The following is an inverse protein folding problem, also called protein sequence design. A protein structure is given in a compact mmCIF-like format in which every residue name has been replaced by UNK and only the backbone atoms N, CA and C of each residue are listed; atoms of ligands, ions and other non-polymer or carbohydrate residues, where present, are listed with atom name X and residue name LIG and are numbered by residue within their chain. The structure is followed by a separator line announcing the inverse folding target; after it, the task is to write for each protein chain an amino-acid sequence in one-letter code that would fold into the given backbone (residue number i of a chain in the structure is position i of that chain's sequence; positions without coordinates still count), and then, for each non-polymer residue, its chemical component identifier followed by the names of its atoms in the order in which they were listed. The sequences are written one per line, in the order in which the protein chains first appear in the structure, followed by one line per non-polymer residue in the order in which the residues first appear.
data_IF_963330392486
#
_entry.id   IF_963330392486
#
_cell.length_a   1.000
_cell.length_b   1.000
_cell.length_c   1.000
_cell.angle_alpha   90.00
_cell.angle_beta   90.00
_cell.angle_gamma   90.00
#
_symmetry.space_group_name_H-M   'P 1'
#
loop_
_entity.id
_entity.type
_entity.pdbx_description
1 polymer ?
#
# COMPACT_ATOMS: atom_id res chain seq x y z
N UNK A 1 10.63 22.69 8.09
CA UNK A 1 9.55 21.91 7.85
C UNK A 1 8.13 22.27 7.31
N UNK A 2 7.79 20.62 6.90
CA UNK A 2 6.77 20.93 5.97
C UNK A 2 5.70 19.79 6.92
N UNK A 3 4.21 20.56 7.06
CA UNK A 3 3.19 19.68 7.38
C UNK A 3 2.68 18.36 6.20
N UNK A 4 2.73 17.50 7.02
CA UNK A 4 1.76 16.10 6.46
C UNK A 4 0.89 15.71 7.09
N UNK A 5 -0.61 14.47 6.35
CA UNK A 5 -1.14 14.07 6.38
C UNK A 5 -1.13 13.97 8.77
N UNK A 6 0.35 12.62 9.09
CA UNK A 6 0.71 12.18 10.04
C UNK A 6 1.32 12.16 10.70
N UNK A 7 2.24 12.78 9.94
CA UNK A 7 3.86 13.96 10.36
C UNK A 7 4.02 15.06 10.06
N UNK A 8 5.61 15.48 10.67
CA UNK A 8 6.30 16.60 10.10
C UNK A 8 7.16 16.35 9.69
N UNK A 9 7.66 16.72 8.42
CA UNK A 9 9.03 16.16 7.88
C UNK A 9 10.26 17.48 7.88
N UNK A 10 11.20 16.93 8.62
CA UNK A 10 11.74 18.01 8.43
C UNK A 10 13.56 17.49 7.58
N UNK A 11 14.23 18.69 6.99
CA UNK A 11 15.07 18.13 6.02
C UNK A 11 16.57 18.49 6.77
N UNK A 12 17.35 17.19 6.94
CA UNK A 12 18.87 17.28 7.92
C UNK A 12 19.89 16.73 6.98
N UNK A 13 20.46 17.45 6.50
CA UNK A 13 21.79 17.60 5.21
C UNK A 13 20.93 16.53 4.51
N UNK A 14 20.29 16.92 3.66
CA UNK A 14 19.55 16.55 2.50
C UNK A 14 19.15 15.18 2.39
N UNK A 15 18.44 14.93 3.95
CA UNK A 15 18.18 13.35 4.00
C UNK A 15 16.50 13.67 4.33
N UNK A 16 15.30 13.76 4.03
CA UNK A 16 13.72 14.06 4.39
C UNK A 16 13.68 12.92 5.36
N UNK A 17 13.17 13.62 6.74
CA UNK A 17 12.72 12.42 7.99
C UNK A 17 11.53 13.57 8.04
N UNK A 18 10.79 12.11 8.31
CA UNK A 18 8.84 12.38 8.71
C UNK A 18 8.89 11.78 10.14
N UNK A 19 8.37 12.99 11.17
CA UNK A 19 8.45 12.53 12.25
C UNK A 19 6.69 12.64 12.93
N UNK A 20 6.48 11.04 13.05
CA UNK A 20 5.40 10.29 13.41
C UNK A 20 5.13 10.61 14.81
N UNK A 21 3.60 11.72 15.26
CA UNK A 21 3.69 11.36 16.83
C UNK A 21 2.76 11.08 17.31
N UNK A 22 2.70 9.96 17.99
CA UNK A 22 1.53 9.34 18.34
C UNK A 22 1.30 8.87 20.00
N UNK A 23 0.39 8.93 20.48
CA UNK A 23 0.08 8.48 22.32
C UNK A 23 -0.24 7.44 22.07
N UNK A 24 0.87 6.27 23.36
CA UNK A 24 0.46 4.82 23.78
C UNK A 24 -1.24 5.44 24.16
N UNK A 25 -1.71 3.78 23.95
CA UNK A 25 -3.06 4.03 24.82
C UNK A 25 -2.63 3.28 25.88
N UNK A 26 -3.96 3.49 26.73
CA UNK A 26 -3.76 3.25 28.05
C UNK A 26 -3.79 1.07 28.03
N UNK A 27 -3.00 0.32 28.84
CA UNK A 27 -3.30 -0.93 29.01
C UNK A 27 -1.87 -1.24 28.77
N UNK A 28 -1.83 -2.42 28.67
CA UNK A 28 -0.39 -3.78 27.94
C UNK A 28 -1.01 -3.73 26.43
N UNK A 29 -0.54 -2.66 25.39
CA UNK A 29 -1.01 -2.82 24.23
C UNK A 29 -0.09 -2.06 23.66
N UNK A 30 0.45 -2.42 22.63
CA UNK A 30 1.02 -1.47 21.47
C UNK A 30 0.69 -0.63 20.49
N UNK A 31 -0.63 -0.03 20.80
CA UNK A 31 -2.06 0.74 20.45
C UNK A 31 -1.80 1.74 20.58
N UNK A 32 -1.59 2.81 20.18
CA UNK A 32 -1.55 4.04 19.54
C UNK A 32 -2.16 5.19 18.84
N UNK A 33 -2.70 6.46 19.51
CA UNK A 33 -3.45 7.10 19.03
C UNK A 33 -2.69 8.34 18.19
N UNK A 34 -3.15 8.45 16.58
CA UNK A 34 -2.94 9.11 15.82
C UNK A 34 -3.57 10.39 15.59
N UNK A 35 -2.99 11.32 15.26
CA UNK A 35 -4.01 12.94 14.63
C UNK A 35 -3.63 13.09 12.79
N UNK A 36 -4.69 12.43 12.39
CA UNK A 36 -4.91 12.67 11.27
C UNK A 36 -5.58 14.25 10.67
N UNK A 37 -4.58 14.79 9.87
CA UNK A 37 -5.16 16.02 9.28
C UNK A 37 -6.06 16.24 8.09
N UNK A 38 -6.43 15.10 7.42
CA UNK A 38 -7.22 14.69 6.64
C UNK A 38 -8.61 14.45 6.74
N UNK A 39 -8.45 13.97 8.25
CA UNK A 39 -9.93 13.55 8.60
C UNK A 39 -10.15 14.29 9.83
N UNK A 40 -9.18 15.59 10.17
CA UNK A 40 -9.41 16.32 10.88
C UNK A 40 -9.87 15.51 12.99
N UNK A 41 -9.18 14.25 12.96
CA UNK A 41 -9.91 12.87 14.01
C UNK A 41 -8.39 12.56 14.59
N UNK A 42 -8.68 12.23 15.47
CA UNK A 42 -7.71 10.89 15.82
C UNK A 42 -7.79 9.63 15.81
N UNK A 43 -7.31 8.75 14.83
CA UNK A 43 -6.89 6.98 14.66
C UNK A 43 -6.24 6.25 15.51
N UNK A 44 -7.04 5.27 15.78
CA UNK A 44 -6.50 4.12 16.50
C UNK A 44 -4.75 3.29 15.22
N UNK A 45 -3.70 3.24 15.79
CA UNK A 45 -2.66 2.81 14.79
C UNK A 45 -1.95 1.57 15.78
N UNK A 46 -1.37 0.69 15.21
CA UNK A 46 -0.13 -0.26 15.66
C UNK A 46 1.05 -1.20 14.73
N UNK A 47 1.86 -0.17 15.34
CA UNK A 47 3.18 -0.55 13.96
C UNK A 47 3.36 -2.11 13.85
N UNK A 48 3.32 -2.50 15.08
CA UNK A 48 3.70 -3.71 15.57
C UNK A 48 3.18 -4.88 14.66
N UNK A 49 1.76 -4.55 14.54
CA UNK A 49 0.76 -5.37 13.81
C UNK A 49 0.80 -5.33 12.49
N UNK A 50 1.36 -4.42 11.84
CA UNK A 50 1.43 -3.39 10.64
C UNK A 50 2.69 -4.45 10.29
N UNK A 51 3.55 -4.24 11.15
CA UNK A 51 5.14 -5.28 10.91
C UNK A 51 4.67 -6.53 10.35
N UNK A 52 4.12 -7.57 11.67
CA UNK A 52 4.03 -8.61 11.63
C UNK A 52 3.23 -9.21 10.40
N UNK A 53 2.43 -8.05 10.07
CA UNK A 53 1.26 -8.46 9.17
C UNK A 53 2.03 -9.07 7.50
N UNK A 54 2.61 -7.57 7.71
CA UNK A 54 3.66 -7.72 5.72
C UNK A 54 4.85 -8.61 6.24
N UNK A 55 5.42 -8.98 7.75
CA UNK A 55 6.26 -10.41 7.11
C UNK A 55 5.43 -11.72 7.36
N UNK A 56 5.20 -12.01 8.29
CA UNK A 56 3.80 -12.88 7.76
C UNK A 56 3.15 -13.47 6.10
N UNK A 57 2.95 -12.30 5.57
CA UNK A 57 2.27 -12.20 3.80
C UNK A 57 3.56 -13.04 3.14
N UNK A 58 4.82 -12.36 3.43
CA UNK A 58 6.17 -12.94 2.57
C UNK A 58 5.87 -12.78 1.38
N UNK A 59 5.67 -11.55 1.04
CA UNK A 59 5.21 -10.96 -0.77
C UNK A 59 6.38 -9.92 -0.57
N UNK A 60 7.85 -9.82 -0.21
CA UNK A 60 8.67 -8.52 -0.24
C UNK A 60 9.34 -8.38 -1.72
N UNK A 61 9.01 -8.96 -2.57
CA UNK A 61 9.64 -9.32 -4.07
C UNK A 61 8.08 -8.89 -4.74
N UNK A 62 7.22 -9.03 -4.55
CA UNK A 62 6.02 -8.48 -5.53
C UNK A 62 5.83 -7.23 -4.55
N UNK A 63 5.79 -6.70 -3.77
CA UNK A 63 5.77 -5.13 -2.90
C UNK A 63 6.53 -4.70 -4.22
N UNK A 64 7.92 -4.87 -3.93
CA UNK A 64 8.90 -4.03 -4.27
C UNK A 64 8.55 -3.74 -5.90
N UNK A 65 8.61 -4.63 -6.93
CA UNK A 65 8.37 -5.02 -8.20
C UNK A 65 7.07 -3.81 -8.61
N UNK A 66 6.15 -3.78 -7.68
CA UNK A 66 4.77 -3.31 -7.15
C UNK A 66 5.00 -1.67 -7.56
N UNK A 67 5.75 -1.30 -6.38
CA UNK A 67 6.44 0.36 -6.12
C UNK A 67 7.11 0.33 -7.19
N UNK A 68 7.96 -0.14 -7.99
CA UNK A 68 8.71 0.02 -9.28
C UNK A 68 8.01 0.66 -10.30
N UNK A 69 6.95 -0.59 -10.34
CA UNK A 69 5.74 -0.36 -11.29
C UNK A 69 5.06 1.11 -11.39
N UNK A 70 4.77 1.47 -10.03
CA UNK A 70 4.19 2.69 -9.71
C UNK A 70 5.00 4.09 -9.53
N UNK A 71 6.07 3.60 -9.18
CA UNK A 71 7.22 4.98 -9.66
C UNK A 71 7.56 5.11 -10.98
N UNK A 72 7.57 4.21 -12.03
CA UNK A 72 7.55 4.20 -13.53
C UNK A 72 6.95 5.13 -14.37
N UNK A 73 5.75 4.97 -13.29
CA UNK A 73 4.11 5.70 -14.24
C UNK A 73 3.66 6.50 -13.27
N UNK A 74 4.48 6.90 -12.24
CA UNK A 74 3.97 8.26 -11.70
C UNK A 74 2.48 8.12 -11.03
N UNK A 75 2.12 7.16 -10.74
CA UNK A 75 1.08 6.79 -9.70
C UNK A 75 0.59 7.50 -8.54
N UNK A 76 -0.05 7.83 -8.04
CA UNK A 76 -0.66 8.29 -6.78
C UNK A 76 -1.58 7.19 -6.04
N UNK A 77 -0.50 6.39 -5.37
CA UNK A 77 -0.51 5.26 -5.14
C UNK A 77 -0.09 5.30 -3.56
N UNK A 78 -0.90 5.10 -2.74
CA UNK A 78 -0.56 5.30 -1.37
C UNK A 78 0.66 4.01 -0.84
N UNK A 79 1.58 4.00 -0.02
CA UNK A 79 2.41 3.11 -0.30
C UNK A 79 2.17 2.04 0.59
N UNK A 80 0.92 1.90 2.04
CA UNK A 80 0.66 1.07 3.12
C UNK A 80 -0.38 0.51 1.88
N UNK A 81 -1.63 1.47 0.87
CA UNK A 81 -2.46 0.79 0.38
C UNK A 81 -2.20 -0.39 -0.58
N UNK A 82 -0.79 -0.10 -1.26
CA UNK A 82 -0.37 -0.81 -2.36
C UNK A 82 0.03 -1.98 -1.37
N UNK A 83 1.15 -1.92 -0.59
CA UNK A 83 1.16 -3.03 0.26
C UNK A 83 0.30 -3.86 0.70
N UNK A 84 -1.12 -3.86 0.89
CA UNK A 84 -2.04 -4.49 1.58
C UNK A 84 -2.65 -4.88 -0.03
N UNK A 85 -3.06 -4.35 -1.01
CA UNK A 85 -3.36 -5.06 -2.11
C UNK A 85 -2.67 -5.62 -2.78
N UNK A 86 -1.27 -6.11 -2.56
CA UNK A 86 -0.36 -7.11 -2.89
C UNK A 86 -1.18 -8.34 -2.50
N UNK A 87 -0.75 -7.91 -0.83
CA UNK A 87 -0.96 -9.27 0.04
C UNK A 87 -2.48 -9.79 -0.07
N UNK A 88 -3.66 -8.61 -0.45
CA UNK A 88 -4.82 -9.29 -0.78
C UNK A 88 -5.13 -10.18 -1.82
N UNK A 89 -4.39 -9.74 -3.19
CA UNK A 89 -4.24 -10.13 -4.10
C UNK A 89 -3.63 -11.31 -4.27
N UNK A 90 -2.82 -12.02 -3.36
CA UNK A 90 -2.49 -12.96 -3.36
C UNK A 90 -2.58 -14.25 -1.74
N UNK A 91 -3.64 -14.01 -0.78
CA UNK A 91 -4.16 -14.23 0.02
C UNK A 91 -4.07 -15.94 0.07
N UNK A 92 -4.42 -15.98 -1.08
CA UNK A 92 -4.91 -17.31 -1.25
C UNK A 92 -3.52 -18.26 -2.61
N UNK A 93 -2.97 -17.50 -2.97
CA UNK A 93 -1.94 -18.03 -3.58
C UNK A 93 -1.03 -19.05 -2.73
N UNK A 94 -1.27 -20.58 -3.74
CA UNK A 94 0.15 -21.42 -3.36
C UNK A 94 1.43 -21.25 -4.21
N UNK A 95 1.49 -20.50 -4.92
CA UNK A 95 2.04 -19.86 -6.18
C UNK A 95 3.75 -18.90 -5.20
N UNK A 96 4.91 -19.49 -5.38
CA UNK A 96 5.64 -18.94 -4.79
C UNK A 96 7.11 -18.07 -5.93
N UNK A 97 6.18 -18.07 -7.69
CA UNK A 97 7.17 -17.96 -8.31
C UNK A 97 6.82 -16.30 -8.60
N UNK A 98 7.56 -15.07 -8.77
CA UNK A 98 7.59 -13.79 -8.31
C UNK A 98 6.65 -13.55 -9.88
N UNK A 99 7.01 -14.19 -11.10
CA UNK A 99 6.57 -13.74 -12.17
C UNK A 99 5.17 -14.06 -12.56
N UNK A 100 4.50 -15.42 -11.84
CA UNK A 100 3.35 -15.67 -12.03
C UNK A 100 2.20 -14.94 -10.79
N UNK A 101 2.71 -14.82 -9.37
CA UNK A 101 2.37 -14.16 -8.90
C UNK A 101 1.83 -12.28 -9.16
N UNK A 102 3.18 -11.62 -9.89
CA UNK A 102 2.47 -10.41 -10.50
C UNK A 102 1.59 -10.61 -11.46
N UNK A 103 1.57 -11.50 -12.45
CA UNK A 103 0.34 -12.08 -13.18
C UNK A 103 -1.00 -12.04 -12.45
N UNK A 104 -1.20 -12.35 -11.23
CA UNK A 104 -2.00 -12.47 -10.81
C UNK A 104 -2.18 -11.19 -9.75
N UNK A 105 -1.33 -10.31 -9.43
CA UNK A 105 -1.20 -8.77 -8.37
C UNK A 105 -2.06 -8.18 -9.78
N UNK A 106 -1.80 -8.09 -10.98
CA UNK A 106 -2.22 -7.12 -12.30
C UNK A 106 -3.23 -7.30 -12.67
N UNK A 107 -3.97 -8.95 -12.47
CA UNK A 107 -5.10 -9.19 -13.01
C UNK A 107 -5.71 -8.78 -11.87
N UNK A 108 -5.91 -9.05 -10.49
CA UNK A 108 -6.55 -8.42 -9.66
C UNK A 108 -6.79 -6.72 -9.30
N UNK A 109 -5.78 -6.45 -9.79
CA UNK A 109 -5.71 -4.66 -9.59
C UNK A 109 -6.47 -4.28 -11.20
N UNK A 110 -6.54 -4.76 -12.48
CA UNK A 110 -7.42 -4.94 -13.40
C UNK A 110 -8.33 -5.06 -13.14
N UNK A 111 -8.81 -6.11 -12.49
CA UNK A 111 -10.62 -6.42 -12.50
C UNK A 111 -11.31 -6.05 -10.80
N UNK A 112 -10.66 -5.91 -9.85
CA UNK A 112 -11.07 -6.66 -8.37
C UNK A 112 -11.00 -5.14 -7.56
N UNK A 113 -9.84 -4.63 -7.99
CA UNK A 113 -9.36 -3.42 -6.74
C UNK A 113 -10.24 -2.17 -6.89
N UNK A 114 -10.97 -1.84 -7.72
CA UNK A 114 -11.66 -0.71 -7.87
C UNK A 114 -13.11 -0.73 -6.70
N UNK A 115 -13.42 -2.01 -6.72
CA UNK A 115 -14.63 -2.66 -5.30
C UNK A 115 -13.95 -2.63 -4.72
N UNK A 116 -12.66 -3.40 -4.34
CA UNK A 116 -12.26 -4.11 -3.01
C UNK A 116 -12.52 -3.00 -1.78
N UNK A 117 -12.74 -3.83 -0.95
CA UNK A 117 -12.81 -3.06 0.51
C UNK A 117 -11.14 -3.64 1.11
N UNK A 118 -10.61 -2.88 1.13
CA UNK A 118 -9.35 -3.29 2.43
C UNK A 118 -9.55 -2.73 3.82
N UNK A 119 -8.96 -3.35 4.74
CA UNK A 119 -9.61 -3.28 6.12
C UNK A 119 -7.74 -3.06 7.11
N UNK A 120 -7.89 -2.16 7.85
CA UNK A 120 -6.37 -1.85 8.28
C UNK A 120 -6.58 -3.27 9.55
N UNK A 121 -5.06 -3.47 9.05
CA UNK A 121 -5.19 -5.26 10.37
C UNK A 121 -4.61 -4.60 11.83
N UNK A 122 -4.23 -3.44 12.02
CA UNK A 122 -3.79 -2.71 12.98
C UNK A 122 -5.78 -2.38 13.97
N UNK A 123 -6.62 -1.65 12.67
CA UNK A 123 -8.02 -1.14 13.39
C UNK A 123 -8.63 -1.07 12.59
N UNK A 124 -9.96 -1.91 12.67
CA UNK A 124 -10.77 -2.64 11.68
C UNK A 124 -11.55 -1.47 10.95
N UNK A 125 -11.94 -0.07 11.82
CA UNK A 125 -12.63 0.78 11.65
C UNK A 125 -12.28 2.04 10.75
N UNK A 126 -10.19 1.26 10.78
CA UNK A 126 -9.78 2.17 9.45
C UNK A 126 -10.12 1.75 8.22
N UNK A 127 -10.49 1.96 7.15
CA UNK A 127 -11.03 1.22 5.71
C UNK A 127 -9.52 2.12 4.59
N UNK A 128 -8.74 1.36 4.44
CA UNK A 128 -7.55 1.86 3.83
C UNK A 128 -8.02 2.10 1.92
N UNK A 129 -9.10 1.21 1.66
CA UNK A 129 -9.44 1.91 0.58
C UNK A 129 -10.67 2.93 0.55
N UNK A 130 -10.42 3.55 1.39
CA UNK A 130 -11.00 5.12 1.06
C UNK A 130 -9.71 6.40 0.87
N UNK A 131 -8.41 5.63 1.37
CA UNK A 131 -7.55 6.38 1.08
C UNK A 131 -7.05 7.02 -0.77
N UNK A 132 -8.33 6.35 -1.79
CA UNK A 132 -8.58 6.59 -2.88
C UNK A 132 -10.05 7.05 -3.71
N UNK A 133 -10.12 8.10 -4.32
CA UNK A 133 -10.96 8.23 -4.95
C UNK A 133 -11.66 7.22 -6.00
N UNK A 134 -13.15 7.22 -6.25
CA UNK A 134 -13.08 6.41 -7.56
C UNK A 134 -12.67 6.78 -8.85
N UNK A 135 -11.80 8.12 -9.35
CA UNK A 135 -11.24 7.82 -10.62
C UNK A 135 -9.70 7.90 -10.14
N UNK A 136 -9.49 7.73 -9.01
CA UNK A 136 -8.10 7.42 -8.85
C UNK A 136 -7.75 5.75 -8.90
N UNK A 137 -8.74 5.34 -8.08
CA UNK A 137 -8.90 3.71 -8.25
C UNK A 137 -8.96 3.66 -9.80
N UNK A 138 -9.70 4.10 -10.93
CA UNK A 138 -9.66 3.93 -11.87
C UNK A 138 -8.63 3.97 -12.88
N UNK A 139 -7.90 4.98 -12.51
CA UNK A 139 -6.21 4.99 -13.33
C UNK A 139 -5.52 4.18 -13.05
N UNK A 140 -5.32 3.61 -11.66
CA UNK A 140 -4.61 2.69 -11.26
C UNK A 140 -5.30 1.15 -12.05
N UNK A 141 -6.48 0.83 -12.05
CA UNK A 141 -7.21 0.04 -12.37
C UNK A 141 -6.73 -0.37 -14.09
N UNK A 142 -7.00 0.98 -14.70
CA UNK A 142 -6.78 1.00 -16.44
C UNK A 142 -4.91 1.15 -16.92
N UNK A 143 -4.51 1.15 -15.70
CA UNK A 143 -3.06 1.16 -16.31
C UNK A 143 -2.61 -0.59 -16.05
N UNK A 144 -3.13 -0.58 -14.59
CA UNK A 144 -2.23 -2.24 -14.67
C UNK A 144 -3.28 -3.27 -15.66
N UNK A 145 -4.33 -2.94 -15.92
CA UNK A 145 -5.20 -3.77 -17.13
C UNK A 145 -3.83 -3.65 -18.26
N UNK A 146 -3.67 -2.38 -18.88
CA UNK A 146 -2.41 -1.97 -20.28
C UNK A 146 -1.19 -3.07 -19.83
N UNK A 147 -0.44 -3.02 -18.44
CA UNK A 147 0.62 -3.62 -18.11
C UNK A 147 0.48 -5.21 -17.90
N UNK A 148 -0.65 -5.52 -17.73
CA UNK A 148 -1.18 -6.95 -17.46
C UNK A 148 -0.61 -7.73 -19.31
N UNK A 149 -1.09 -7.19 -20.21
CA UNK A 149 -0.99 -7.49 -22.01
C UNK A 149 0.32 -7.71 -21.93
N UNK A 150 1.30 -6.24 -21.16
CA UNK A 150 2.60 -6.40 -21.94
C UNK A 150 3.38 -7.76 -21.13
N UNK A 151 2.71 -7.98 -19.73
CA UNK A 151 3.05 -8.86 -18.49
C UNK A 151 3.23 -10.51 -19.73
N UNK A 152 1.79 -10.29 -20.34
CA UNK A 152 1.51 -12.00 -21.02
C UNK A 152 1.87 -12.12 -21.81
N UNK A 153 2.64 -11.27 -22.90
CA UNK A 153 3.15 -11.21 -23.62
C UNK A 153 4.73 -11.11 -23.51
N UNK A 154 5.43 -11.53 -22.17
CA UNK A 154 6.75 -11.80 -21.85
C UNK A 154 7.37 -10.18 -21.33
N UNK A 155 6.69 -9.32 -21.61
CA UNK A 155 7.44 -7.75 -22.27
C UNK A 155 7.62 -7.15 -20.36
N UNK A 156 8.48 -7.89 -19.73
CA UNK A 156 8.19 -7.50 -18.45
C UNK A 156 9.48 -5.87 -18.21
N UNK A 157 10.26 -5.50 -18.95
CA UNK A 157 10.72 -4.41 -19.07
C UNK A 157 9.91 -3.53 -19.27
N UNK A 158 9.09 -3.33 -19.78
CA UNK A 158 8.30 -2.57 -20.30
C UNK A 158 7.21 -2.08 -18.80
N UNK A 159 7.38 -3.02 -17.76
CA UNK A 159 6.24 -2.79 -16.71
C UNK A 159 7.21 -2.44 -16.08
N UNK A 160 8.45 -3.49 -15.20
CA UNK A 160 8.94 -2.99 -14.24
C UNK A 160 10.60 -2.64 -14.16
N UNK A 161 10.89 -2.65 -15.39
CA UNK A 161 12.55 -1.96 -15.43
C UNK A 161 12.36 -1.22 -16.56
#
# INVERSE_FOLDING_TARGET
MKRQNVSIRLNLKDIDIDIVVGRKQEGNTQDHSLYTRKSNSWIKTNIYKHISFVKKANCRLEILALKIWRKLNSLDFPSFYLEMSVIEALKNCKTFKLSSNLLIIFRYLSNNFKDARIIDPANSNNIISDELNKIEKKAIKDLAYSSLSYLIANSWKDVIW
#
